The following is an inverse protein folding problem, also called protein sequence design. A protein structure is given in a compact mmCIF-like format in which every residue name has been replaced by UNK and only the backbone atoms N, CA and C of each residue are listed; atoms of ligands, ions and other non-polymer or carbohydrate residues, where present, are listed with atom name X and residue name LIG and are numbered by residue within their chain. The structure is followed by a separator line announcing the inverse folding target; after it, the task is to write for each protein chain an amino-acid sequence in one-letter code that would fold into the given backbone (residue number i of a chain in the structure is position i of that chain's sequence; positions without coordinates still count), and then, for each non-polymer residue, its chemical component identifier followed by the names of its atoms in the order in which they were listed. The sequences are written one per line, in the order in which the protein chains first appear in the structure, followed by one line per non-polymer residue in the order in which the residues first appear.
data_IF_028734230790
#
_entry.id   IF_028734230790
#
_cell.length_a   1.000
_cell.length_b   1.000
_cell.length_c   1.000
_cell.angle_alpha   90.00
_cell.angle_beta   90.00
_cell.angle_gamma   90.00
#
_symmetry.space_group_name_H-M   'P 1'
#
loop_
_entity.id
_entity.type
_entity.pdbx_description
1 polymer ?
#
# COMPACT_ATOMS: atom_id res chain seq x y z
N UNK A 1 9.06 17.21 23.20
CA UNK A 1 10.09 16.39 21.76
C UNK A 1 9.26 16.78 20.66
N UNK A 2 9.38 17.99 19.85
CA UNK A 2 8.55 18.39 18.65
C UNK A 2 9.61 17.40 17.41
N UNK A 3 8.91 15.86 17.37
CA UNK A 3 9.44 15.39 15.92
C UNK A 3 9.26 15.68 14.60
N UNK A 4 8.03 15.56 14.23
CA UNK A 4 7.87 15.72 12.66
C UNK A 4 6.55 16.85 12.70
N UNK A 5 5.86 17.40 13.28
CA UNK A 5 5.17 18.90 13.77
C UNK A 5 5.60 19.93 12.83
N UNK A 6 7.29 20.21 12.94
CA UNK A 6 7.39 21.15 12.26
C UNK A 6 8.00 21.26 10.84
N UNK A 7 8.14 19.72 10.12
CA UNK A 7 8.14 19.43 8.66
C UNK A 7 7.15 19.74 7.64
N UNK A 8 7.49 20.36 6.16
CA UNK A 8 6.60 20.78 5.97
C UNK A 8 5.66 19.92 5.36
N UNK A 9 4.46 20.30 4.86
CA UNK A 9 3.27 19.76 4.97
C UNK A 9 2.80 18.83 5.86
N UNK A 10 3.45 19.03 7.26
CA UNK A 10 3.10 18.37 8.03
C UNK A 10 1.64 18.11 8.72
N UNK A 11 0.69 17.36 8.60
CA UNK A 11 -0.60 17.36 8.34
C UNK A 11 -1.10 15.99 9.38
N UNK A 12 -2.08 15.79 9.88
CA UNK A 12 -2.84 14.75 10.80
C UNK A 12 -4.22 14.67 10.21
N UNK A 13 -4.82 13.36 10.08
CA UNK A 13 -6.14 13.21 9.59
C UNK A 13 -7.20 12.16 10.70
N UNK A 14 -7.90 12.13 10.27
CA UNK A 14 -8.90 11.23 10.90
C UNK A 14 -9.58 10.25 9.45
N UNK A 15 -9.61 8.32 9.69
CA UNK A 15 -10.69 7.89 9.04
C UNK A 15 -11.45 7.34 9.59
N UNK A 16 -12.91 7.83 9.60
CA UNK A 16 -13.41 7.85 10.78
C UNK A 16 -14.17 6.04 10.08
N UNK A 17 -14.25 5.98 8.92
CA UNK A 17 -14.15 4.59 8.66
C UNK A 17 -13.43 3.34 8.52
N UNK A 18 -12.54 3.49 9.15
CA UNK A 18 -11.23 2.79 9.39
C UNK A 18 -10.89 2.75 10.93
N UNK A 19 -11.45 3.47 11.35
CA UNK A 19 -10.81 4.23 12.73
C UNK A 19 -9.64 4.49 12.84
N UNK A 20 -9.18 5.07 12.14
CA UNK A 20 -7.51 5.37 11.39
C UNK A 20 -7.07 6.72 12.30
N UNK A 21 -6.31 6.52 12.07
CA UNK A 21 -5.43 7.87 12.62
C UNK A 21 -4.39 8.10 11.13
N UNK A 22 -3.98 8.81 10.02
CA UNK A 22 -2.63 8.75 9.41
C UNK A 22 -2.14 10.71 9.61
N UNK A 23 -0.97 10.72 9.69
CA UNK A 23 0.13 12.08 9.45
C UNK A 23 0.58 11.78 8.07
N UNK A 24 0.57 12.68 7.26
CA UNK A 24 1.31 12.78 6.36
C UNK A 24 2.41 14.26 6.54
N UNK A 25 3.88 14.24 5.62
CA UNK A 25 4.91 15.28 5.94
C UNK A 25 5.95 14.86 5.14
N UNK A 26 6.76 15.90 4.39
CA UNK A 26 7.77 16.04 3.50
C UNK A 26 8.87 16.19 4.10
N UNK A 27 9.84 14.81 3.92
CA UNK A 27 11.58 15.09 4.34
C UNK A 27 12.16 15.12 2.80
N UNK A 28 12.69 16.48 3.05
CA UNK A 28 12.94 17.11 1.90
C UNK A 28 12.12 17.48 0.71
N UNK A 29 12.02 16.59 -0.41
CA UNK A 29 10.95 16.61 -1.32
C UNK A 29 10.68 15.09 -1.09
N UNK A 30 11.11 13.94 -0.43
CA UNK A 30 10.13 13.13 -0.11
C UNK A 30 8.64 12.39 0.96
N UNK A 31 7.61 12.19 0.35
CA UNK A 31 6.67 12.24 1.35
C UNK A 31 6.34 10.96 1.79
N UNK A 32 6.28 11.37 3.27
CA UNK A 32 6.07 10.27 4.20
C UNK A 32 4.93 10.02 4.88
N UNK A 33 4.13 9.13 4.63
CA UNK A 33 2.65 8.97 5.18
C UNK A 33 2.81 7.65 6.33
N UNK A 34 2.33 8.26 7.69
CA UNK A 34 2.32 7.50 9.05
C UNK A 34 1.01 7.17 9.12
N UNK A 35 0.50 5.46 9.24
CA UNK A 35 -0.61 5.11 9.50
C UNK A 35 -0.74 5.11 10.49
N UNK A 36 -2.47 4.43 11.20
CA UNK A 36 -1.83 3.87 12.13
C UNK A 36 -3.90 3.81 12.47
N UNK A 37 -3.96 2.05 13.49
CA UNK A 37 -5.38 1.93 13.27
C UNK A 37 -5.06 1.33 14.83
N UNK A 38 -6.40 1.13 15.65
CA UNK A 38 -6.26 0.58 17.12
C UNK A 38 -6.93 -1.11 16.70
N UNK A 39 -6.00 -1.74 15.57
CA UNK A 39 -6.17 -3.52 15.53
C UNK A 39 -4.41 -3.52 14.69
N UNK A 40 -3.68 -4.83 15.64
CA UNK A 40 -2.74 -5.36 15.48
C UNK A 40 -2.09 -5.29 13.94
N UNK A 41 -0.67 -4.70 13.78
CA UNK A 41 -0.12 -4.11 12.29
C UNK A 41 -0.52 -5.29 10.92
N UNK A 42 0.08 -6.67 11.90
CA UNK A 42 -0.35 -8.15 11.17
C UNK A 42 -1.66 -8.15 10.22
N UNK A 43 -2.92 -7.73 11.28
CA UNK A 43 -4.32 -7.99 10.94
C UNK A 43 -4.55 -6.28 9.85
N UNK A 44 -3.41 -5.56 9.84
CA UNK A 44 -4.41 -4.48 9.20
C UNK A 44 -3.64 -4.98 7.59
N UNK A 45 -4.83 -4.34 6.63
CA UNK A 45 -4.98 -4.62 5.06
C UNK A 45 -3.41 -3.96 4.55
N UNK A 46 -2.96 -3.17 5.09
CA UNK A 46 -1.94 -2.45 4.00
C UNK A 46 -0.37 -3.37 4.33
N UNK A 47 -0.57 -3.95 5.70
CA UNK A 47 0.35 -5.30 6.06
C UNK A 47 0.30 -6.48 5.04
N UNK A 48 -1.55 -7.05 5.19
CA UNK A 48 -1.76 -8.26 4.13
C UNK A 48 -1.02 -7.84 2.97
N UNK A 49 -1.69 -6.79 2.39
CA UNK A 49 -1.28 -6.91 1.05
C UNK A 49 0.16 -6.72 0.68
N UNK A 50 1.15 -6.29 1.52
CA UNK A 50 2.74 -6.00 1.31
C UNK A 50 2.52 -7.78 1.45
N UNK A 51 2.50 -8.21 2.28
CA UNK A 51 3.04 -9.63 2.07
C UNK A 51 2.52 -10.83 1.42
N UNK A 52 0.82 -10.37 0.53
CA UNK A 52 0.50 -11.15 -0.34
C UNK A 52 1.04 -10.68 -1.79
N UNK A 53 1.50 -9.44 -1.97
CA UNK A 53 2.71 -8.52 -3.08
C UNK A 53 3.31 -9.50 -3.09
N UNK A 54 4.67 -9.33 -1.90
CA UNK A 54 5.51 -10.21 -1.90
C UNK A 54 5.93 -11.75 -2.17
N UNK A 55 4.68 -12.23 -2.03
CA UNK A 55 4.30 -13.83 -2.21
C UNK A 55 4.37 -14.09 -3.49
N UNK A 56 3.61 -13.48 -3.94
CA UNK A 56 3.23 -13.57 -5.82
C UNK A 56 4.37 -12.96 -6.22
N UNK A 57 5.12 -11.70 -6.08
CA UNK A 57 6.47 -11.42 -6.59
C UNK A 57 7.45 -12.67 -6.85
N UNK A 58 7.55 -13.25 -5.78
CA UNK A 58 8.56 -14.60 -5.00
C UNK A 58 8.46 -15.62 -6.10
N UNK A 59 6.99 -16.11 -6.65
CA UNK A 59 6.47 -17.58 -6.74
C UNK A 59 6.16 -16.86 -8.74
N UNK A 60 6.01 -16.02 -8.83
CA UNK A 60 6.01 -15.27 -10.60
C UNK A 60 7.26 -15.21 -11.27
N UNK A 61 8.26 -14.40 -10.16
CA UNK A 61 9.87 -14.32 -10.26
C UNK A 61 9.80 -12.80 -11.05
N UNK A 62 10.77 -12.45 -11.63
CA UNK A 62 11.26 -11.29 -11.84
C UNK A 62 10.66 -10.90 -13.27
N UNK A 63 10.43 -11.62 -14.29
CA UNK A 63 9.52 -10.89 -15.51
C UNK A 63 8.35 -10.67 -15.16
N UNK A 64 7.68 -11.23 -14.04
CA UNK A 64 5.97 -10.64 -13.79
C UNK A 64 6.73 -9.12 -12.89
N UNK A 65 7.36 -9.46 -12.07
CA UNK A 65 8.32 -8.17 -11.25
C UNK A 65 8.43 -7.18 -12.25
N UNK A 66 8.72 -7.06 -13.79
CA UNK A 66 9.02 -5.95 -14.23
C UNK A 66 7.73 -5.32 -15.00
N UNK A 67 6.77 -6.74 -15.34
CA UNK A 67 5.01 -6.50 -15.93
C UNK A 67 4.48 -5.15 -14.81
N UNK A 68 5.23 -5.59 -13.38
CA UNK A 68 4.37 -4.52 -12.64
C UNK A 68 5.00 -3.29 -12.16
N UNK A 69 6.55 -3.44 -12.56
CA UNK A 69 7.04 -2.15 -12.96
C UNK A 69 6.26 -1.03 -13.85
N UNK A 70 6.09 -1.75 -15.04
CA UNK A 70 5.79 -1.21 -16.19
C UNK A 70 4.77 -0.87 -16.62
N UNK A 71 3.62 -1.06 -15.52
CA UNK A 71 2.47 -0.88 -15.27
C UNK A 71 2.60 0.47 -14.11
N UNK A 72 3.28 0.33 -13.48
CA UNK A 72 3.57 1.74 -12.38
C UNK A 72 3.99 2.87 -12.96
N UNK A 73 4.74 2.37 -13.67
CA UNK A 73 5.10 3.87 -14.51
C UNK A 73 4.07 3.96 -15.81
N UNK A 74 2.98 3.26 -16.26
CA UNK A 74 2.26 4.23 -16.77
C UNK A 74 0.87 4.51 -16.03
N UNK A 75 1.14 4.62 -14.45
CA UNK A 75 0.43 5.37 -13.32
C UNK A 75 -0.36 4.43 -13.01
N UNK A 76 -0.37 2.80 -12.68
CA UNK A 76 -1.67 2.01 -12.35
C UNK A 76 -0.71 2.23 -10.62
N UNK A 77 -1.95 2.18 -10.12
CA UNK A 77 -1.52 1.89 -8.42
C UNK A 77 -0.87 0.03 -8.76
N UNK A 78 -0.42 0.14 -7.10
CA UNK A 78 0.01 -1.08 -7.13
C UNK A 78 -1.16 -2.63 -6.97
N UNK A 79 -1.94 -2.30 -6.42
CA UNK A 79 -3.08 -3.41 -6.58
C UNK A 79 -3.41 -3.81 -7.68
N UNK A 80 -4.16 -2.60 -8.47
CA UNK A 80 -4.63 -2.70 -9.67
C UNK A 80 -4.19 -3.39 -11.21
N UNK A 81 -2.87 -2.81 -10.96
CA UNK A 81 -1.60 -3.94 -11.59
C UNK A 81 -1.57 -5.25 -11.21
N UNK A 82 -1.46 -5.69 -9.93
CA UNK A 82 -1.80 -7.01 -9.89
C UNK A 82 -2.50 -7.69 -10.06
N UNK A 83 -4.29 -7.34 -10.12
CA UNK A 83 -5.14 -7.58 -10.22
C UNK A 83 -4.91 -7.68 -11.86
N UNK A 84 -4.74 -6.69 -12.79
CA UNK A 84 -4.75 -6.74 -14.10
C UNK A 84 -3.80 -7.94 -14.81
N UNK A 85 -2.91 -8.43 -14.05
CA UNK A 85 -1.91 -9.55 -14.83
C UNK A 85 -2.13 -10.77 -14.25
N UNK A 86 -2.76 -10.52 -12.96
CA UNK A 86 -3.30 -12.13 -11.88
C UNK A 86 -4.46 -12.62 -13.19
N UNK A 87 -5.64 -11.56 -13.78
CA UNK A 87 -6.57 -11.61 -14.12
C UNK A 87 -7.96 -11.78 -13.64
N UNK A 88 -7.62 -10.84 -12.06
CA UNK A 88 -8.50 -10.87 -11.17
C UNK A 88 -9.56 -9.85 -11.33
N UNK A 89 -10.96 -9.87 -10.97
CA UNK A 89 -12.12 -9.63 -11.62
C UNK A 89 -13.01 -9.01 -10.16
N UNK A 90 -13.28 -7.79 -10.74
CA UNK A 90 -14.13 -6.73 -9.20
C UNK A 90 -13.11 -5.97 -8.53
N UNK A 91 -12.92 -5.86 -7.47
CA UNK A 91 -11.96 -4.93 -6.95
C UNK A 91 -10.84 -5.01 -6.39
N UNK A 92 -9.92 -4.56 -6.75
CA UNK A 92 -8.78 -5.12 -6.99
C UNK A 92 -8.22 -4.82 -5.39
N UNK A 93 -8.46 -4.38 -4.16
CA UNK A 93 -8.19 -3.88 -3.31
C UNK A 93 -8.60 -5.75 -2.61
N UNK A 94 -10.17 -5.43 -2.57
CA UNK A 94 -10.81 -6.89 -2.14
C UNK A 94 -10.12 -7.88 -2.89
N UNK A 95 -10.04 -7.91 -3.66
CA UNK A 95 -9.62 -9.30 -4.51
C UNK A 95 -8.27 -9.78 -4.38
N UNK A 96 -7.46 -9.18 -3.91
CA UNK A 96 -5.87 -9.26 -3.65
C UNK A 96 -5.85 -10.15 -2.41
N UNK A 97 -6.94 -9.29 -1.09
CA UNK A 97 -6.66 -9.49 -0.04
C UNK A 97 -6.79 -11.93 0.44
N UNK A 98 -7.58 -12.29 -0.96
CA UNK A 98 -9.03 -13.47 -1.12
C UNK A 98 -7.70 -14.16 -1.53
N UNK A 99 -6.46 -13.36 -2.33
CA UNK A 99 -5.57 -14.71 -3.00
C UNK A 99 -4.67 -15.29 -1.82
N UNK A 100 -4.94 -16.63 -1.62
CA UNK A 100 -4.61 -18.06 -1.12
C UNK A 100 -3.41 -18.30 -1.67
N UNK A 101 -2.24 -18.37 -0.82
CA UNK A 101 -0.76 -19.01 -1.77
C UNK A 101 0.15 -20.30 -0.51
#
# INVERSE_FOLDING_TARGET
KNHFQNEKGFVISKNANLNAVKSNFLIEDFEIEIFGQNIPTQQQNAYRHMLIEHKILLEKGEAFRQQIIQLKKQGFKTEPAFSKLLGLEGDAYEELLKVEF
#
